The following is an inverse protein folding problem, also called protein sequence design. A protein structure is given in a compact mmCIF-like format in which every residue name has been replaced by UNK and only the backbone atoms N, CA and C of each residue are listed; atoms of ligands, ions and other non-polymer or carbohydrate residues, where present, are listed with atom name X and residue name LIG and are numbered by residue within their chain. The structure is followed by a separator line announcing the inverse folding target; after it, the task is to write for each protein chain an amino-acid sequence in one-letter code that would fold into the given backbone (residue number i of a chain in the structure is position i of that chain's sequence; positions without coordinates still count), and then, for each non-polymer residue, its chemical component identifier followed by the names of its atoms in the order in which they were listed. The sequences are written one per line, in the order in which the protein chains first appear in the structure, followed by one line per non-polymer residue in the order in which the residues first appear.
data_IF_809017747275
#
_entry.id   IF_809017747275
#
_cell.length_a   1.000
_cell.length_b   1.000
_cell.length_c   1.000
_cell.angle_alpha   90.00
_cell.angle_beta   90.00
_cell.angle_gamma   90.00
#
_symmetry.space_group_name_H-M   'P 1'
#
loop_
_entity.id
_entity.type
_entity.pdbx_description
1 polymer ?
#
# COMPACT_ATOMS: atom_id res chain seq x y z
N UNK A 1 15.47 10.80 -2.99
CA UNK A 1 14.20 10.67 -2.56
C UNK A 1 13.82 9.59 -3.84
N UNK A 2 13.32 8.58 -3.35
CA UNK A 2 12.87 7.66 -3.97
C UNK A 2 11.80 7.62 -4.14
N UNK A 3 10.77 7.70 -5.00
CA UNK A 3 9.48 7.76 -5.56
C UNK A 3 9.01 6.17 -5.84
N UNK A 4 7.78 6.21 -5.57
CA UNK A 4 7.58 4.69 -6.17
C UNK A 4 6.21 4.10 -5.47
N UNK A 5 5.48 2.51 -5.61
CA UNK A 5 4.82 1.55 -5.43
C UNK A 5 5.10 1.23 -3.99
N UNK A 6 4.58 0.96 -3.10
CA UNK A 6 4.94 0.05 -1.89
C UNK A 6 3.65 -0.76 -1.22
N UNK A 7 3.52 -2.12 -0.71
CA UNK A 7 2.88 -2.62 -0.41
C UNK A 7 3.41 -2.89 1.68
N UNK A 8 2.09 -2.63 1.90
CA UNK A 8 2.33 -2.58 3.87
C UNK A 8 1.41 -3.78 4.32
N UNK A 9 2.09 -4.66 5.04
CA UNK A 9 1.24 -5.94 5.79
C UNK A 9 1.64 -5.42 7.08
N UNK A 10 1.23 -6.47 7.72
CA UNK A 10 1.21 -6.01 9.51
C UNK A 10 1.15 -7.34 10.51
N UNK A 11 1.89 -7.18 11.47
CA UNK A 11 1.99 -8.68 12.16
C UNK A 11 1.09 -8.36 13.61
N UNK A 12 0.77 -7.78 13.96
CA UNK A 12 -0.30 -7.80 15.17
C UNK A 12 -1.11 -8.07 14.86
N UNK A 13 -1.50 -8.87 16.02
CA UNK A 13 -2.86 -9.86 15.62
C UNK A 13 -4.29 -8.67 16.48
N UNK A 14 -4.20 -7.88 17.23
CA UNK A 14 -4.96 -6.64 17.99
C UNK A 14 -5.88 -5.93 16.88
N UNK A 15 -6.91 -5.61 16.71
CA UNK A 15 -6.97 -4.34 15.50
C UNK A 15 -6.55 -3.02 16.14
N UNK A 16 -5.37 -2.24 15.03
CA UNK A 16 -5.21 -1.74 15.11
C UNK A 16 -5.83 0.32 14.61
N UNK A 17 -5.89 1.23 15.11
CA UNK A 17 -6.53 2.11 14.43
C UNK A 17 -5.67 3.09 13.64
N UNK A 18 -5.90 3.22 12.17
CA UNK A 18 -5.01 3.42 10.85
C UNK A 18 -4.02 4.86 11.51
N UNK A 19 -5.03 5.17 12.64
CA UNK A 19 -4.39 6.64 13.01
C UNK A 19 -4.21 6.44 14.21
N UNK A 20 -3.77 5.86 15.00
CA UNK A 20 -3.35 5.24 16.26
C UNK A 20 -2.76 6.88 16.67
N UNK A 21 -1.50 7.26 15.88
CA UNK A 21 -0.91 7.85 17.07
C UNK A 21 -1.67 9.88 16.74
N UNK A 22 -2.51 9.70 16.52
CA UNK A 22 -3.52 10.51 16.64
C UNK A 22 -5.12 11.04 17.60
N UNK A 23 -4.95 10.67 18.78
CA UNK A 23 -5.74 10.15 19.79
C UNK A 23 -7.29 10.94 18.75
N UNK A 24 -6.87 12.14 18.53
CA UNK A 24 -8.47 12.80 18.54
C UNK A 24 -9.18 12.17 17.81
N UNK A 25 -8.74 11.64 16.46
CA UNK A 25 -9.57 11.29 15.32
C UNK A 25 -9.27 9.45 15.22
N UNK A 26 -8.61 8.51 16.45
CA UNK A 26 -8.40 7.12 16.36
C UNK A 26 -9.13 6.41 16.55
N UNK A 27 -10.54 6.63 17.03
CA UNK A 27 -11.29 6.07 17.44
C UNK A 27 -12.58 6.18 16.68
N UNK A 28 -12.72 7.00 15.27
CA UNK A 28 -13.67 6.87 14.67
C UNK A 28 -12.70 6.32 12.90
N UNK A 29 -11.56 6.09 12.88
CA UNK A 29 -10.73 5.67 12.03
C UNK A 29 -11.03 4.10 11.89
N UNK A 30 -10.79 3.39 10.66
CA UNK A 30 -10.97 2.06 10.46
C UNK A 30 -9.61 1.45 11.08
N UNK A 31 -9.90 0.48 11.98
CA UNK A 31 -8.68 -0.43 12.51
C UNK A 31 -8.10 -1.93 11.48
N UNK A 32 -6.79 -1.79 11.56
CA UNK A 32 -6.48 -2.75 11.17
C UNK A 32 -5.46 -3.90 11.46
N UNK A 33 -5.61 -4.83 11.58
CA UNK A 33 -4.40 -6.25 11.86
C UNK A 33 -3.61 -7.13 10.73
N UNK A 34 -2.83 -8.00 11.41
CA UNK A 34 -2.13 -9.08 10.26
C UNK A 34 -2.85 -9.67 9.33
N UNK A 35 -4.29 -9.14 9.40
CA UNK A 35 -5.13 -10.14 8.26
C UNK A 35 -5.17 -9.01 7.32
N UNK A 36 -5.22 -7.21 7.14
CA UNK A 36 -5.30 -6.63 6.45
C UNK A 36 -3.43 -6.09 5.68
N UNK A 37 -3.66 -6.20 4.30
CA UNK A 37 -2.68 -5.07 3.85
C UNK A 37 -3.16 -3.54 2.99
N UNK A 38 -1.92 -3.01 2.64
CA UNK A 38 -2.12 -1.68 2.26
C UNK A 38 -1.48 -1.64 1.14
N UNK A 39 -1.86 -0.78 0.11
CA UNK A 39 -1.61 -0.34 -1.17
C UNK A 39 -0.95 1.27 -1.23
N UNK A 40 0.12 1.32 -1.34
CA UNK A 40 0.35 3.15 -1.61
C UNK A 40 1.33 3.57 -2.26
N UNK A 41 1.54 5.03 -2.49
CA UNK A 41 2.45 5.62 -3.47
C UNK A 41 3.51 6.66 -2.60
N UNK A 42 4.32 6.80 -2.38
CA UNK A 42 5.24 7.89 -1.91
C UNK A 42 6.03 8.64 -2.53
N UNK A 43 6.15 10.16 -2.99
CA UNK A 43 7.14 10.97 -3.21
C UNK A 43 8.87 10.47 -2.38
N UNK A 44 8.89 10.05 -1.31
CA UNK A 44 9.73 9.83 -0.53
C UNK A 44 9.57 8.22 -0.05
N UNK A 45 10.25 7.01 -0.47
CA UNK A 45 9.94 5.81 0.29
C UNK A 45 10.27 5.74 1.72
N UNK A 46 11.29 6.23 2.08
CA UNK A 46 12.19 5.84 3.55
C UNK A 46 11.00 6.64 4.59
N UNK A 47 10.89 8.08 3.97
CA UNK A 47 10.22 8.60 5.05
C UNK A 47 8.58 8.31 5.35
N UNK A 48 8.21 8.33 3.80
CA UNK A 48 7.04 7.39 4.01
C UNK A 48 6.78 5.58 4.77
N UNK A 49 7.73 5.16 4.85
CA UNK A 49 8.02 3.91 5.86
C UNK A 49 8.22 4.61 7.79
N UNK A 50 9.21 4.95 7.91
CA UNK A 50 9.11 5.97 8.87
C UNK A 50 7.80 6.43 9.36
N UNK A 51 6.64 6.73 8.99
CA UNK A 51 5.26 7.18 8.98
C UNK A 51 4.78 5.97 9.74
N UNK A 52 5.21 5.08 9.45
CA UNK A 52 4.44 3.44 9.26
C UNK A 52 4.81 2.82 10.52
N UNK A 53 6.20 3.25 10.94
CA UNK A 53 7.24 2.86 11.92
C UNK A 53 6.16 3.76 13.21
N UNK A 54 5.88 4.90 12.88
CA UNK A 54 5.17 5.73 14.19
C UNK A 54 3.94 5.66 14.69
N UNK A 55 3.41 4.95 13.71
CA UNK A 55 1.84 4.26 13.36
C UNK A 55 1.49 3.72 14.32
N UNK A 56 2.30 2.33 14.31
CA UNK A 56 2.25 0.50 14.30
C UNK A 56 3.59 0.30 14.60
N UNK A 57 4.33 0.41 14.98
CA UNK A 57 5.38 0.03 16.09
C UNK A 57 6.41 -0.21 14.72
N UNK A 58 7.58 -0.29 14.72
CA UNK A 58 8.82 -0.55 13.75
C UNK A 58 8.59 -2.64 13.58
N UNK A 59 8.57 -3.11 14.31
CA UNK A 59 8.08 -4.71 14.60
C UNK A 59 6.99 -5.08 14.47
N UNK A 60 5.62 -4.65 13.86
CA UNK A 60 4.56 -4.77 13.21
C UNK A 60 4.45 -4.35 11.88
N UNK A 61 5.45 -3.78 11.38
CA UNK A 61 5.20 -3.30 9.92
C UNK A 61 6.46 -3.92 9.13
N UNK A 62 5.81 -4.58 8.23
CA UNK A 62 6.52 -5.04 6.92
C UNK A 62 6.46 -4.35 5.63
N UNK A 63 7.32 -3.47 5.65
CA UNK A 63 7.16 -2.54 4.64
C UNK A 63 7.77 -3.11 3.07
N UNK A 64 7.07 -3.07 2.09
CA UNK A 64 7.57 -3.20 1.07
C UNK A 64 7.49 -2.85 -0.42
N UNK A 65 8.79 -2.49 -0.96
CA UNK A 65 9.17 -1.57 -2.27
C UNK A 65 8.21 -2.47 -3.29
N UNK A 66 7.71 -1.88 -3.81
CA UNK A 66 7.31 -2.96 -5.40
C UNK A 66 7.74 -2.37 -6.62
N UNK A 67 7.63 -1.08 -6.85
CA UNK A 67 8.39 -0.31 -8.18
C UNK A 67 8.80 0.96 -7.69
N UNK A 68 9.88 1.55 -8.18
CA UNK A 68 10.39 2.65 -8.22
C UNK A 68 9.81 3.62 -9.55
N UNK A 69 9.16 4.74 -9.21
CA UNK A 69 8.28 5.26 -10.63
C UNK A 69 8.57 6.89 -10.56
N UNK A 70 9.46 7.30 -11.88
CA UNK A 70 8.90 8.54 -12.08
C UNK A 70 7.58 9.26 -11.69
N UNK A 71 6.44 8.41 -12.68
CA UNK A 71 5.33 9.11 -12.00
C UNK A 71 4.28 8.35 -11.74
N UNK A 72 3.75 8.04 -10.56
CA UNK A 72 3.56 7.07 -9.53
C UNK A 72 2.02 7.76 -9.72
N UNK A 73 1.32 8.77 -9.90
CA UNK A 73 -0.04 8.80 -9.82
C UNK A 73 -0.95 7.89 -11.01
N UNK A 74 -0.46 7.90 -12.32
CA UNK A 74 -1.27 6.98 -13.26
C UNK A 74 -0.90 5.50 -12.78
N UNK A 75 0.28 5.12 -11.93
CA UNK A 75 -0.09 4.05 -12.27
C UNK A 75 -0.93 3.55 -10.36
N UNK A 76 -1.17 4.26 -9.37
CA UNK A 76 -1.46 4.06 -7.91
C UNK A 76 -3.32 4.12 -8.38
N UNK A 77 -3.83 4.99 -9.60
CA UNK A 77 -5.09 5.21 -10.08
C UNK A 77 -5.24 4.42 -10.84
N UNK A 78 -4.53 3.07 -11.29
CA UNK A 78 -4.87 1.80 -12.26
C UNK A 78 -4.88 0.83 -11.65
N UNK A 79 -4.07 0.61 -10.11
CA UNK A 79 -4.11 -0.42 -9.21
C UNK A 79 -5.33 -0.04 -8.13
N UNK A 80 -5.25 0.69 -7.67
CA UNK A 80 -6.50 0.99 -7.01
C UNK A 80 -7.88 0.93 -7.77
N UNK A 81 -8.21 1.28 -8.96
CA UNK A 81 -9.09 0.83 -9.98
C UNK A 81 -9.38 -0.66 -9.69
N UNK A 82 -8.37 -1.20 -9.87
CA UNK A 82 -7.91 -3.04 -10.17
C UNK A 82 -9.08 -3.64 -8.39
N UNK A 83 -8.28 -3.05 -7.39
CA UNK A 83 -8.28 -3.60 -6.23
C UNK A 83 -10.09 -2.89 -5.63
N UNK A 84 -10.46 -2.24 -6.09
CA UNK A 84 -11.47 -1.29 -5.65
C UNK A 84 -12.83 -2.01 -5.10
N UNK A 85 -12.85 -3.56 -4.85
CA UNK A 85 -13.69 -4.04 -4.14
C UNK A 85 -13.28 -5.14 -3.33
N UNK A 86 -11.62 -4.63 -3.08
CA UNK A 86 -11.00 -5.31 -1.81
C UNK A 86 -11.14 -4.06 -0.73
N UNK A 87 -11.08 -2.79 -1.12
CA UNK A 87 -11.02 -1.91 0.01
C UNK A 87 -11.73 -1.50 0.75
N UNK A 88 -11.33 -1.31 1.89
CA UNK A 88 -12.07 -1.32 3.12
C UNK A 88 -13.10 0.06 3.17
N UNK A 89 -14.02 0.17 3.46
CA UNK A 89 -14.95 1.23 3.25
C UNK A 89 -15.02 2.00 5.11
N UNK A 90 -14.65 3.21 4.89
CA UNK A 90 -14.55 4.09 6.51
C UNK A 90 -15.79 4.18 6.56
N UNK A 91 -16.14 4.94 7.74
CA UNK A 91 -17.57 5.56 8.02
C UNK A 91 -18.27 6.68 7.15
N UNK A 92 -17.74 7.20 6.50
CA UNK A 92 -17.86 8.18 5.50
C UNK A 92 -18.42 7.21 3.86
N UNK A 93 -18.40 5.53 3.83
CA UNK A 93 -18.34 5.04 3.09
C UNK A 93 -17.40 5.02 1.80
N UNK A 94 -16.76 6.31 1.77
CA UNK A 94 -15.42 6.21 0.81
C UNK A 94 -14.71 4.61 1.06
N UNK A 95 -13.93 4.70 -0.25
CA UNK A 95 -12.82 3.67 0.15
C UNK A 95 -11.60 3.55 0.41
N UNK A 96 -10.83 3.17 0.92
CA UNK A 96 -9.47 3.43 1.69
C UNK A 96 -8.33 2.68 0.97
N UNK A 97 -7.19 2.86 1.15
CA UNK A 97 -6.32 2.20 0.73
C UNK A 97 -6.07 0.72 1.34
N UNK A 98 -7.04 0.47 2.69
CA UNK A 98 -6.65 -0.60 3.18
C UNK A 98 -7.23 -1.54 2.46
N UNK A 99 -7.17 -3.07 2.32
CA UNK A 99 -7.57 -3.85 1.78
C UNK A 99 -7.85 -4.99 3.19
N UNK A 100 -8.97 -5.64 2.77
CA UNK A 100 -9.59 -6.88 3.38
C UNK A 100 -10.35 -8.14 2.07
N UNK A 101 -9.79 -8.79 2.80
CA UNK A 101 -10.43 -10.40 2.09
C UNK A 101 -9.76 -10.70 1.10
N UNK A 102 -8.63 -9.80 0.63
CA UNK A 102 -7.43 -10.69 -0.27
C UNK A 102 -6.46 -10.79 0.61
N UNK A 103 -5.26 -11.89 -0.03
CA UNK A 103 -3.89 -12.27 0.55
C UNK A 103 -2.85 -10.80 -0.28
N UNK A 104 -1.71 -10.70 0.46
CA UNK A 104 -1.05 -9.39 -0.10
C UNK A 104 -0.10 -10.02 -1.06
N UNK A 105 0.33 -11.10 -1.61
CA UNK A 105 0.51 -11.70 -2.50
C UNK A 105 0.21 -11.86 -3.29
N UNK A 106 -1.31 -11.69 -3.43
CA UNK A 106 -2.36 -11.73 -4.50
C UNK A 106 -2.26 -10.47 -5.44
N UNK A 107 -2.25 -9.45 -4.32
CA UNK A 107 -2.56 -8.14 -4.15
C UNK A 107 -0.77 -7.36 -5.17
N UNK A 108 0.37 -8.34 -4.85
CA UNK A 108 1.00 -8.10 -4.95
C UNK A 108 1.48 -8.39 -6.77
N UNK A 109 0.73 -9.41 -7.27
CA UNK A 109 0.34 -10.13 -8.54
C UNK A 109 -0.38 -8.88 -9.35
N UNK A 110 -1.26 -8.39 -8.74
CA UNK A 110 -2.29 -7.71 -9.51
C UNK A 110 -1.79 -6.46 -9.84
N UNK A 111 -0.40 -5.94 -8.67
CA UNK A 111 -0.06 -4.40 -9.08
C UNK A 111 1.38 -4.65 -9.64
N UNK A 112 1.60 -5.90 -9.56
CA UNK A 112 2.76 -6.22 -10.93
C UNK A 112 2.47 -6.02 -12.33
N UNK A 113 1.41 -6.72 -12.34
CA UNK A 113 0.55 -7.21 -13.80
C UNK A 113 0.08 -5.61 -14.52
N UNK A 114 -0.34 -4.78 -13.57
CA UNK A 114 -0.67 -2.90 -13.69
C UNK A 114 0.40 -2.87 -13.84
N UNK A 115 1.27 -2.90 -13.30
CA UNK A 115 2.54 -1.85 -13.80
C UNK A 115 3.00 -2.22 -15.03
N UNK A 116 3.34 -3.65 -15.22
CA UNK A 116 4.01 -3.70 -16.88
C UNK A 116 3.15 -3.65 -17.89
N UNK A 117 1.77 -3.70 -17.73
CA UNK A 117 0.72 -3.17 -18.96
C UNK A 117 0.88 -1.71 -19.04
N UNK A 118 0.56 -1.08 -17.90
CA UNK A 118 1.00 0.46 -17.75
C UNK A 118 2.53 0.62 -18.73
N UNK A 119 3.55 -0.08 -18.80
CA UNK A 119 4.66 0.59 -18.91
C UNK A 119 4.71 0.06 -20.36
N UNK A 120 3.83 -1.07 -20.60
CA UNK A 120 4.12 -1.50 -22.44
C UNK A 120 2.99 -0.54 -22.97
N UNK A 121 1.77 0.15 -21.96
CA UNK A 121 1.53 1.04 -23.04
C UNK A 121 2.09 2.64 -23.16
N UNK A 122 3.36 2.26 -22.73
CA UNK A 122 3.97 3.73 -22.49
C UNK A 122 3.62 5.02 -21.78
N UNK A 123 2.55 4.41 -20.50
CA UNK A 123 1.87 5.27 -19.50
C UNK A 123 2.72 6.12 -18.58
N UNK A 124 3.71 4.39 -18.35
CA UNK A 124 4.69 4.97 -17.05
C UNK A 124 5.88 4.29 -17.54
N UNK A 125 7.32 4.94 -16.77
CA UNK A 125 8.02 4.38 -16.89
C UNK A 125 8.85 3.62 -16.00
N UNK A 126 9.58 2.25 -15.27
CA UNK A 126 9.96 1.78 -14.46
C UNK A 126 11.14 1.80 -14.31
N UNK A 127 11.48 2.61 -13.26
CA UNK A 127 13.39 2.96 -12.71
C UNK A 127 13.79 1.48 -12.19
N UNK A 128 12.98 1.06 -11.46
CA UNK A 128 13.86 -0.01 -10.80
C UNK A 128 12.39 -1.07 -10.12
N UNK A 129 12.50 -1.92 -9.98
CA UNK A 129 11.45 -3.05 -9.35
C UNK A 129 12.28 -3.24 -7.70
N UNK A 130 11.37 -3.46 -6.73
CA UNK A 130 11.54 -4.10 -5.66
C UNK A 130 12.29 -5.14 -5.66
N UNK A 131 13.04 -5.15 -3.98
CA UNK A 131 14.06 -6.67 -3.78
C UNK A 131 12.65 -8.14 -3.76
N UNK A 132 12.98 -9.06 -4.39
CA UNK A 132 11.99 -9.62 -4.20
C UNK A 132 10.52 -9.76 -5.12
N UNK A 133 10.75 -8.84 -6.06
CA UNK A 133 9.21 -8.72 -6.71
C UNK A 133 9.36 -9.16 -8.63
N UNK A 134 10.80 -9.55 -8.86
CA UNK A 134 11.49 -10.39 -10.21
C UNK A 134 10.48 -12.04 -9.99
N UNK A 135 10.52 -12.73 -9.33
CA UNK A 135 10.19 -14.09 -9.79
C UNK A 135 8.51 -14.28 -9.22
N UNK A 136 7.60 -13.46 -10.50
CA UNK A 136 6.45 -13.83 -10.80
C UNK A 136 6.54 -13.01 -11.83
#
# INVERSE_FOLDING_TARGET
MESGIYIVTLNNEASTSVNAHDPRIADRCIRVNRANCKIGKAKDLEARKKNYFTTFGEANVNFRILARLANIEVAETAIKAKLIHFRIRGTTGRPNEWLENIQAEEVIGVVLQTLKDLERMGRITIQSWGINTTNF
#
